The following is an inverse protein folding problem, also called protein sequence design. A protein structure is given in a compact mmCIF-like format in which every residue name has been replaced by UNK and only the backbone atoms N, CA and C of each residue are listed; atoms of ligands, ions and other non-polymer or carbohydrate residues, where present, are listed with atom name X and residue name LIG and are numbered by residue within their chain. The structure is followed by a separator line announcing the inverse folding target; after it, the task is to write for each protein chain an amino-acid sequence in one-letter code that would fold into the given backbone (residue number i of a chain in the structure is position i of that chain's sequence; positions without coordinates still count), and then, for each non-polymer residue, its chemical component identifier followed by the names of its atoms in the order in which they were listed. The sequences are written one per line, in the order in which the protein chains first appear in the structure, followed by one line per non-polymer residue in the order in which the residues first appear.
data_IF_710577440811
#
_entry.id   IF_710577440811
#
_cell.length_a   1.000
_cell.length_b   1.000
_cell.length_c   1.000
_cell.angle_alpha   90.00
_cell.angle_beta   90.00
_cell.angle_gamma   90.00
#
_symmetry.space_group_name_H-M   'P 1'
#
loop_
_entity.id
_entity.type
_entity.pdbx_description
1 polymer ?
#
# COMPACT_ATOMS: atom_id res chain seq x y z
N UNK A 1 -4.42 21.03 -5.14
CA UNK A 1 -5.27 20.27 -4.81
C UNK A 1 -4.12 19.13 -4.46
N UNK A 2 -3.45 19.01 -3.99
CA UNK A 2 -2.17 17.85 -3.71
C UNK A 2 -3.22 16.64 -2.91
N UNK A 3 -3.49 15.75 -3.83
CA UNK A 3 -3.85 14.55 -3.44
C UNK A 3 -2.75 13.96 -2.14
N UNK A 4 -3.22 13.64 -0.69
CA UNK A 4 -2.31 12.70 0.05
C UNK A 4 -2.61 11.57 0.74
N UNK A 5 -1.85 10.51 0.33
CA UNK A 5 -2.75 9.32 0.95
C UNK A 5 -1.33 8.62 2.22
N UNK A 6 -1.86 7.48 2.64
CA UNK A 6 -0.52 6.85 3.34
C UNK A 6 -0.07 5.94 2.46
N UNK A 7 1.62 5.25 2.72
CA UNK A 7 1.81 4.53 2.10
C UNK A 7 1.41 3.01 2.94
N UNK A 8 0.47 1.97 1.62
CA UNK A 8 -0.20 0.70 2.40
C UNK A 8 0.67 -0.15 3.03
N UNK A 9 2.48 0.04 3.35
CA UNK A 9 3.27 -1.26 3.85
C UNK A 9 3.56 -0.45 4.61
N UNK A 10 3.95 1.38 5.44
CA UNK A 10 4.78 1.58 6.49
C UNK A 10 3.68 2.20 6.95
N UNK A 11 2.43 2.84 6.85
CA UNK A 11 1.63 3.85 6.59
C UNK A 11 2.30 5.57 6.76
N UNK A 12 3.38 5.59 6.31
CA UNK A 12 3.92 6.48 5.95
C UNK A 12 3.09 8.04 5.26
N UNK A 13 2.63 8.77 5.43
CA UNK A 13 2.33 9.65 4.40
C UNK A 13 2.80 10.17 3.56
N UNK A 14 2.38 10.30 2.05
CA UNK A 14 2.98 10.40 0.75
C UNK A 14 1.90 11.47 -0.29
N UNK A 15 2.77 12.27 -0.53
CA UNK A 15 2.07 13.03 -1.59
C UNK A 15 1.89 12.30 -3.03
N UNK A 16 0.60 11.85 -3.45
CA UNK A 16 0.27 11.14 -4.57
C UNK A 16 0.65 12.29 -5.68
N UNK A 17 1.48 12.18 -6.26
CA UNK A 17 1.87 12.41 -7.90
C UNK A 17 1.64 11.20 -9.00
N UNK A 18 1.83 11.85 -9.93
CA UNK A 18 1.65 11.12 -11.32
C UNK A 18 2.65 10.10 -11.56
N UNK A 19 3.79 10.30 -10.54
CA UNK A 19 5.13 9.14 -10.87
C UNK A 19 5.26 8.47 -9.59
N UNK A 20 4.42 8.83 -8.41
CA UNK A 20 3.78 8.00 -7.18
C UNK A 20 3.83 6.57 -8.09
N UNK A 21 4.93 4.96 -6.95
CA UNK A 21 4.52 4.25 -7.34
C UNK A 21 3.23 3.62 -6.67
N UNK A 22 2.71 2.76 -7.82
CA UNK A 22 1.02 2.20 -7.42
C UNK A 22 1.21 0.68 -7.81
N UNK A 23 0.60 -0.12 -7.16
CA UNK A 23 0.55 -1.67 -7.77
C UNK A 23 -1.59 -1.46 -7.77
N UNK A 24 -2.01 -2.18 -8.66
CA UNK A 24 -3.30 -2.50 -8.82
C UNK A 24 -3.33 -4.37 -8.20
N UNK A 25 -3.67 -4.52 -7.43
CA UNK A 25 -3.80 -5.98 -7.26
C UNK A 25 -5.08 -6.37 -6.43
N UNK A 26 -5.86 -7.38 -6.76
CA UNK A 26 -7.57 -7.83 -6.40
C UNK A 26 -8.45 -6.56 -6.74
N UNK A 27 -8.19 -6.01 -8.03
CA UNK A 27 -9.46 -4.47 -7.97
C UNK A 27 -8.81 -2.97 -7.10
N UNK A 28 -7.89 -3.34 -6.26
CA UNK A 28 -7.75 -2.47 -5.19
C UNK A 28 -6.56 -1.71 -5.42
N UNK A 29 -6.22 -0.57 -5.61
CA UNK A 29 -5.22 0.08 -5.86
C UNK A 29 -4.32 1.17 -4.82
N UNK A 30 -3.52 0.29 -4.58
CA UNK A 30 -2.33 0.53 -3.50
C UNK A 30 -1.21 1.29 -3.77
N UNK A 31 -1.04 2.64 -3.16
CA UNK A 31 0.26 3.67 -3.01
C UNK A 31 1.16 3.45 -1.99
N UNK A 32 2.45 3.64 -2.36
CA UNK A 32 3.76 3.28 -1.77
C UNK A 32 4.22 5.29 -1.52
N UNK A 33 5.04 4.90 -0.50
CA UNK A 33 5.89 6.22 -0.81
C UNK A 33 7.54 6.07 -1.32
N UNK A 34 7.73 4.58 -1.56
CA UNK A 34 8.67 4.46 -2.42
C UNK A 34 8.54 3.31 -3.36
N UNK A 35 9.95 3.09 -3.74
CA UNK A 35 9.95 1.63 -4.90
C UNK A 35 9.97 0.72 -3.57
N UNK A 36 11.01 0.94 -3.00
CA UNK A 36 11.48 0.12 -2.13
C UNK A 36 9.74 -0.68 -1.20
N UNK A 37 8.85 -0.17 -0.84
CA UNK A 37 7.36 -0.41 -0.32
C UNK A 37 6.75 -1.17 -1.15
N UNK A 38 6.74 -0.65 -2.42
CA UNK A 38 6.24 -1.37 -3.47
C UNK A 38 6.97 -2.87 -3.92
N UNK A 39 8.57 -2.90 -3.66
CA UNK A 39 8.82 -3.77 -4.09
C UNK A 39 9.26 -4.81 -2.68
N UNK A 40 8.56 -4.82 -1.65
CA UNK A 40 7.98 -5.62 -0.50
C UNK A 40 6.64 -6.38 -0.61
N UNK A 41 5.90 -5.02 -0.94
CA UNK A 41 4.70 -5.48 -1.75
C UNK A 41 4.50 -6.52 -2.73
N UNK A 42 5.52 -6.78 -3.50
CA UNK A 42 5.78 -7.49 -5.05
C UNK A 42 5.89 -8.95 -4.42
N UNK A 43 6.77 -8.83 -3.72
CA UNK A 43 7.97 -10.08 -2.98
C UNK A 43 6.68 -10.57 -2.22
N UNK A 44 5.73 -9.98 -1.37
CA UNK A 44 4.64 -11.13 -0.29
C UNK A 44 3.50 -10.22 -0.49
N UNK A 45 2.28 -10.06 -1.76
CA UNK A 45 1.36 -9.75 -1.51
C UNK A 45 0.14 -9.91 -0.87
N UNK A 46 0.30 -11.46 -1.38
CA UNK A 46 -0.76 -12.15 0.01
C UNK A 46 -0.91 -11.92 1.51
N UNK A 47 0.53 -11.52 2.11
CA UNK A 47 0.64 -11.09 3.05
C UNK A 47 -0.18 -9.84 3.61
N UNK A 48 -0.06 -8.83 2.57
CA UNK A 48 -0.74 -7.53 2.70
C UNK A 48 -2.48 -7.31 2.02
N UNK A 49 -3.16 -8.28 1.12
CA UNK A 49 -3.66 -8.85 0.77
C UNK A 49 -5.05 -8.93 1.45
N UNK A 50 -4.64 -10.21 1.97
CA UNK A 50 -5.86 -10.45 3.39
C UNK A 50 -6.73 -9.80 3.78
N UNK A 51 -7.63 -9.37 2.81
CA UNK A 51 -8.70 -8.85 3.60
C UNK A 51 -9.39 -7.88 3.81
N UNK A 52 -9.92 -6.93 2.56
CA UNK A 52 -10.79 -5.77 2.72
C UNK A 52 -9.52 -4.36 3.67
N UNK A 53 -9.42 -3.14 3.10
CA UNK A 53 -9.41 -1.79 3.72
C UNK A 53 -9.91 -1.56 5.05
N UNK A 54 -10.51 -2.48 5.73
CA UNK A 54 -10.56 -2.12 6.77
C UNK A 54 -10.54 -3.24 8.32
N UNK A 55 -9.48 -4.02 7.33
CA UNK A 55 -9.71 -5.34 8.98
C UNK A 55 -8.30 -5.99 8.55
N UNK A 56 -7.43 -5.26 8.54
CA UNK A 56 -5.74 -5.68 8.73
C UNK A 56 -4.78 -5.43 10.06
N UNK A 57 -5.70 -4.68 11.33
CA UNK A 57 -5.18 -4.71 12.83
C UNK A 57 -5.92 -6.04 13.38
N UNK A 58 -4.86 -7.27 12.95
CA UNK A 58 -5.49 -8.31 13.88
C UNK A 58 -4.60 -9.30 13.46
N UNK A 59 -4.25 -9.43 15.64
CA UNK A 59 -2.61 -9.56 15.41
C UNK A 59 -2.91 -11.35 15.33
N UNK A 60 -1.49 -11.93 14.44
CA UNK A 60 -1.20 -13.00 14.80
C UNK A 60 -1.48 -13.65 16.23
N UNK A 61 -1.24 -14.78 17.01
CA UNK A 61 -0.95 -15.10 18.36
C UNK A 61 0.58 -14.97 18.64
#
# INVERSE_FOLDING_TARGET
MNKETNCAVCDDHVQVQRNTPKKLQGGVIYHFCSEECRDRFVQDPSEHTGSSPRRSQAGLP
#
